data_IF_414854670236
#
_entry.id   IF_414854670236
#
_cell.length_a   1.000
_cell.length_b   1.000
_cell.length_c   1.000
_cell.angle_alpha   90.00
_cell.angle_beta   90.00
_cell.angle_gamma   90.00
#
_symmetry.space_group_name_H-M   'P 1'
#
loop_
_entity.id
_entity.type
_entity.pdbx_description
1 polymer ?
#
# COMPACT_ATOMS: atom_id res chain seq x y z
N UNK A 1 45.96 24.72 -8.13
CA UNK A 1 44.77 24.89 -7.11
C UNK A 1 43.83 23.07 -7.06
N UNK A 2 44.53 22.17 -6.13
CA UNK A 2 44.76 20.57 -6.58
C UNK A 2 43.26 20.91 -5.38
N UNK A 3 42.31 20.60 -6.04
CA UNK A 3 40.71 19.92 -4.78
C UNK A 3 40.89 18.31 -4.62
N UNK A 4 41.36 17.99 -3.32
CA UNK A 4 41.80 16.93 -2.56
C UNK A 4 40.38 16.21 -2.72
N UNK A 5 39.77 15.39 -3.53
CA UNK A 5 38.80 14.25 -3.39
C UNK A 5 39.09 13.71 -2.38
N UNK A 6 38.33 13.67 -1.39
CA UNK A 6 38.43 12.89 0.12
C UNK A 6 37.27 11.64 -0.25
N UNK A 7 38.40 10.42 -0.63
CA UNK A 7 37.49 9.27 -0.57
C UNK A 7 37.70 8.69 0.75
N UNK A 8 36.40 9.03 1.44
CA UNK A 8 35.86 8.63 2.76
C UNK A 8 35.72 7.67 2.54
N UNK A 9 36.37 6.73 2.72
CA UNK A 9 35.81 5.12 3.13
C UNK A 9 34.55 5.09 4.09
N UNK A 10 33.67 4.14 4.10
CA UNK A 10 32.38 4.71 5.40
C UNK A 10 33.43 3.62 6.72
N UNK A 11 32.77 4.54 7.66
CA UNK A 11 33.40 4.34 9.10
C UNK A 11 32.90 2.91 9.47
N UNK A 12 34.29 2.55 9.90
CA UNK A 12 33.76 1.02 10.09
C UNK A 12 33.13 1.00 11.59
N UNK A 13 33.26 2.15 11.91
CA UNK A 13 32.47 2.31 13.16
C UNK A 13 30.81 2.78 12.88
N UNK A 14 30.06 3.08 12.54
CA UNK A 14 28.70 3.56 11.64
C UNK A 14 28.19 2.54 11.44
N UNK A 15 27.31 2.11 12.87
CA UNK A 15 26.04 1.25 12.75
C UNK A 15 25.40 0.85 11.88
N UNK A 16 25.17 -0.25 11.26
CA UNK A 16 24.12 0.33 10.11
C UNK A 16 22.43 0.42 10.34
N UNK A 17 22.37 1.60 9.36
CA UNK A 17 21.00 2.18 9.72
C UNK A 17 19.79 0.87 9.93
N UNK A 18 19.60 0.79 10.89
CA UNK A 18 17.68 0.44 10.97
C UNK A 18 16.54 1.07 11.19
N UNK A 19 15.82 0.44 10.34
CA UNK A 19 14.42 1.03 10.40
C UNK A 19 13.77 1.25 11.98
N UNK A 20 13.14 1.92 12.28
CA UNK A 20 12.53 2.20 13.43
C UNK A 20 11.39 1.40 13.87
N UNK A 21 10.76 0.68 14.40
CA UNK A 21 9.88 -0.26 14.93
C UNK A 21 8.36 0.34 14.49
N UNK A 22 7.98 1.58 14.44
CA UNK A 22 7.07 1.79 13.89
C UNK A 22 7.39 3.84 14.18
N UNK A 23 6.69 4.48 12.71
CA UNK A 23 6.55 5.87 12.39
C UNK A 23 5.08 5.87 12.55
N UNK A 24 4.61 7.16 13.37
CA UNK A 24 3.15 7.56 13.60
C UNK A 24 3.51 8.38 12.57
N UNK A 25 2.29 8.38 11.39
CA UNK A 25 1.79 9.73 10.85
C UNK A 25 0.62 10.69 11.81
N UNK A 26 1.18 11.94 11.64
CA UNK A 26 0.15 12.62 12.38
C UNK A 26 -0.03 13.97 12.43
N UNK A 27 0.35 14.07 10.58
CA UNK A 27 -0.47 14.90 9.92
C UNK A 27 -0.61 14.98 8.33
N UNK A 28 -1.75 15.47 7.67
CA UNK A 28 -2.74 15.20 6.70
C UNK A 28 -1.87 15.18 5.60
N UNK A 29 -0.51 15.92 5.03
CA UNK A 29 0.06 15.99 4.14
C UNK A 29 1.06 14.85 4.28
N UNK A 30 1.55 14.11 5.03
CA UNK A 30 2.26 12.81 5.07
C UNK A 30 1.79 11.69 4.81
N UNK A 31 0.27 12.03 5.47
CA UNK A 31 -0.84 10.97 4.84
C UNK A 31 -1.18 10.85 3.47
N UNK A 32 -1.24 11.94 2.67
CA UNK A 32 -1.47 12.09 1.56
C UNK A 32 -0.16 11.56 0.61
N UNK A 33 1.06 12.50 1.13
CA UNK A 33 2.18 11.69 0.35
C UNK A 33 1.91 9.82 0.56
N UNK A 34 2.10 9.28 1.79
CA UNK A 34 2.06 7.83 2.02
C UNK A 34 0.73 7.21 0.88
N UNK A 35 -0.78 7.80 0.91
CA UNK A 35 -1.95 7.28 0.26
C UNK A 35 -1.38 7.01 -1.43
N UNK A 36 -0.53 7.40 -1.64
CA UNK A 36 -0.10 7.09 -3.51
C UNK A 36 0.28 6.21 -3.51
N UNK A 37 -0.38 4.82 -4.45
CA UNK A 37 -0.07 3.30 -4.60
C UNK A 37 1.73 3.55 -4.77
N UNK A 38 2.45 4.48 -5.89
CA UNK A 38 3.72 4.01 -6.31
C UNK A 38 4.35 4.56 -4.91
N UNK A 39 4.05 5.21 -4.58
CA UNK A 39 4.86 5.38 -2.95
C UNK A 39 4.53 4.72 -2.31
N UNK A 40 3.50 4.01 -1.43
CA UNK A 40 3.67 2.40 -0.70
C UNK A 40 4.58 1.53 -0.97
N UNK A 41 4.64 1.21 -2.74
CA UNK A 41 5.05 0.04 -3.04
C UNK A 41 6.92 0.57 -2.75
N UNK A 42 7.23 2.03 -3.70
CA UNK A 42 8.49 2.35 -2.81
C UNK A 42 8.83 2.12 -1.46
N UNK A 43 7.75 2.62 -0.55
CA UNK A 43 8.65 1.85 0.68
C UNK A 43 8.31 1.06 1.80
N UNK A 44 7.94 0.12 0.58
CA UNK A 44 7.73 -1.70 0.87
C UNK A 44 9.15 -2.11 0.53
N UNK A 45 9.30 -2.09 -0.82
CA UNK A 45 10.63 -2.04 -0.80
C UNK A 45 11.49 -1.89 -0.50
N UNK A 46 12.20 -0.70 0.30
CA UNK A 46 12.51 0.17 0.77
C UNK A 46 13.00 -0.44 1.93
N UNK A 47 11.56 -0.74 2.66
CA UNK A 47 11.66 -1.11 4.15
C UNK A 47 12.43 -3.03 4.35
N UNK A 48 12.47 -3.50 3.34
CA UNK A 48 13.20 -5.23 2.93
C UNK A 48 14.63 -4.86 3.06
N UNK A 49 15.21 -3.88 2.13
CA UNK A 49 16.67 -3.30 2.40
C UNK A 49 16.88 -2.02 1.70
N UNK A 50 17.97 -1.39 2.10
CA UNK A 50 18.18 -0.53 1.09
C UNK A 50 18.71 -0.33 -0.25
N UNK A 51 18.17 0.04 -0.81
CA UNK A 51 17.92 0.44 -2.36
C UNK A 51 18.19 1.65 -3.07
N UNK A 52 18.69 1.62 -4.13
CA UNK A 52 19.03 2.82 -5.05
C UNK A 52 17.46 3.25 -5.74
N UNK A 53 17.62 3.90 -6.17
CA UNK A 53 16.24 4.50 -7.30
C UNK A 53 16.44 3.73 -8.42
N UNK A 54 17.40 3.42 -9.09
CA UNK A 54 17.49 2.08 -10.56
C UNK A 54 16.85 1.11 -10.02
N UNK A 55 17.41 0.32 -8.49
CA UNK A 55 17.06 -0.79 -8.01
C UNK A 55 15.63 -1.08 -8.05
N UNK A 56 15.19 0.11 -7.15
CA UNK A 56 13.48 0.38 -7.27
C UNK A 56 12.89 0.30 -8.20
N UNK A 57 13.59 0.85 -9.56
CA UNK A 57 12.78 0.95 -10.87
C UNK A 57 12.70 -0.22 -11.46
N UNK A 58 14.15 -0.90 -11.49
CA UNK A 58 14.32 -1.99 -12.00
C UNK A 58 12.98 -3.20 -11.75
N UNK A 59 13.10 -3.34 -10.15
CA UNK A 59 11.84 -3.78 -9.12
C UNK A 59 10.18 -3.82 -10.13
N UNK A 60 10.18 -2.47 -10.15
CA UNK A 60 8.74 -1.66 -10.46
C UNK A 60 8.43 -1.94 -12.01
N UNK A 61 9.67 -1.95 -12.72
CA UNK A 61 9.08 -2.42 -14.04
C UNK A 61 9.21 -0.78 -14.47
N UNK A 62 10.08 -0.11 -13.96
CA UNK A 62 9.05 1.75 -14.61
C UNK A 62 10.82 2.45 -14.59
N UNK A 63 10.66 3.51 -15.52
CA UNK A 63 11.89 4.22 -16.06
C UNK A 63 11.92 5.12 -14.45
N UNK A 64 13.41 5.25 -14.07
CA UNK A 64 14.27 5.69 -13.01
C UNK A 64 13.83 7.15 -13.08
N UNK A 65 13.35 8.00 -13.87
CA UNK A 65 13.05 9.23 -14.00
C UNK A 65 11.74 9.45 -13.60
N UNK A 66 10.86 8.31 -13.17
CA UNK A 66 9.25 8.61 -13.20
C UNK A 66 9.29 8.47 -11.24
N UNK A 67 10.48 7.70 -11.04
CA UNK A 67 10.40 7.64 -9.37
C UNK A 67 11.20 8.93 -8.92
N UNK A 68 12.14 9.76 -9.12
CA UNK A 68 12.23 10.96 -8.70
C UNK A 68 11.83 11.70 -8.13
N UNK A 69 10.30 12.05 -8.20
CA UNK A 69 9.66 12.87 -7.58
C UNK A 69 9.20 12.17 -6.30
N UNK A 70 8.44 11.14 -6.71
CA UNK A 70 8.21 10.03 -5.66
C UNK A 70 9.10 9.74 -4.39
N UNK A 71 10.84 9.84 -4.76
CA UNK A 71 11.58 9.61 -3.67
C UNK A 71 11.22 10.89 -3.11
N UNK A 72 11.53 11.86 -3.81
CA UNK A 72 11.87 13.44 -3.19
C UNK A 72 10.39 13.53 -2.08
N UNK A 73 9.29 13.07 -2.46
CA UNK A 73 8.24 13.39 -1.28
C UNK A 73 8.25 12.66 -0.24
N UNK A 74 8.89 11.42 -0.53
CA UNK A 74 8.91 10.44 0.78
C UNK A 74 10.36 11.11 1.89
N UNK A 75 11.11 11.17 1.05
CA UNK A 75 12.25 11.89 1.95
C UNK A 75 12.53 13.15 2.22
N UNK A 76 10.98 14.36 1.53
CA UNK A 76 10.60 15.25 2.26
C UNK A 76 10.02 15.18 3.71
N UNK A 77 9.50 14.08 3.81
CA UNK A 77 8.01 13.62 4.67
C UNK A 77 8.88 12.87 5.30
N UNK A 78 10.49 12.43 5.47
CA UNK A 78 10.99 11.59 6.30
C UNK A 78 10.65 9.91 6.61
N UNK A 79 9.31 9.21 5.55
CA UNK A 79 9.58 8.14 5.36
C UNK A 79 10.37 6.97 4.66
N UNK A 80 11.41 8.01 4.08
CA UNK A 80 12.29 6.95 3.93
C UNK A 80 13.57 8.05 4.10
N UNK A 81 14.90 7.36 4.40
CA UNK A 81 15.92 8.38 4.36
C UNK A 81 16.92 7.73 3.38
N UNK A 82 18.25 8.92 2.95
CA UNK A 82 19.03 8.27 2.63
C UNK A 82 20.47 7.88 3.86
N UNK A 83 20.57 6.53 3.58
CA UNK A 83 21.30 5.81 4.35
C UNK A 83 23.24 5.20 4.10
N UNK A 84 23.22 5.64 2.45
CA UNK A 84 24.42 5.50 1.75
C UNK A 84 24.57 6.07 0.72
N UNK A 85 25.67 6.39 0.64
CA UNK A 85 25.68 7.53 -0.88
C UNK A 85 27.33 7.01 -1.95
N UNK A 86 27.14 6.24 -2.67
CA UNK A 86 28.14 5.91 -3.55
C UNK A 86 28.40 7.00 -5.44
N UNK A 87 29.61 6.81 -5.04
CA UNK A 87 29.95 7.54 -6.70
C UNK A 87 29.91 6.60 -7.84
N UNK A 88 29.04 6.67 -9.12
CA UNK A 88 29.08 5.46 -9.81
C UNK A 88 29.16 6.53 -11.44
N UNK A 89 30.83 6.07 -11.63
CA UNK A 89 31.11 6.96 -12.82
C UNK A 89 30.65 8.45 -12.69
N UNK A 90 31.33 8.91 -11.82
CA UNK A 90 31.32 10.45 -11.59
C UNK A 90 29.82 11.00 -10.78
N UNK A 91 28.59 9.88 -10.93
CA UNK A 91 27.13 10.31 -9.98
C UNK A 91 27.32 10.07 -9.14
N UNK A 92 26.87 10.46 -8.05
CA UNK A 92 25.84 10.35 -6.87
C UNK A 92 25.03 9.27 -6.87
N UNK A 93 25.09 8.17 -6.59
CA UNK A 93 24.18 7.55 -6.31
C UNK A 93 23.11 7.33 -4.75
N UNK A 94 22.55 7.46 -4.50
CA UNK A 94 22.18 7.38 -3.25
C UNK A 94 21.10 6.59 -3.03
N UNK A 95 21.34 5.60 -1.58
CA UNK A 95 20.36 4.34 -1.44
C UNK A 95 19.75 4.84 -0.22
N UNK A 96 18.62 4.23 -0.65
CA UNK A 96 17.18 4.51 0.71
C UNK A 96 16.85 3.60 2.07
N UNK A 97 16.50 3.66 2.66
CA UNK A 97 15.68 2.87 3.14
C UNK A 97 14.36 3.09 4.37
N UNK A 98 13.35 2.52 4.28
CA UNK A 98 12.11 3.15 5.27
C UNK A 98 12.98 3.48 6.67
N UNK A 99 11.85 4.46 6.81
CA UNK A 99 12.41 4.99 8.38
C UNK A 99 11.87 4.02 9.46
N UNK A 100 11.11 3.19 9.27
CA UNK A 100 9.83 2.44 10.02
C UNK A 100 9.80 1.13 8.94
N UNK A 101 9.65 -0.29 10.43
CA UNK A 101 8.91 -1.28 9.74
C UNK A 101 7.62 -1.05 9.68
N UNK A 102 6.78 -0.53 10.22
CA UNK A 102 5.62 -0.48 10.64
C UNK A 102 5.30 1.36 10.42
N UNK A 103 4.09 1.58 9.32
CA UNK A 103 3.56 3.25 9.64
C UNK A 103 2.47 3.38 9.90
N UNK A 104 1.95 3.77 10.96
CA UNK A 104 0.77 3.78 11.81
C UNK A 104 -0.07 5.19 11.80
N UNK A 105 -1.37 5.40 10.99
CA UNK A 105 -1.93 6.74 11.21
C UNK A 105 -2.67 7.57 12.84
N UNK A 106 -2.34 8.38 13.00
CA UNK A 106 -2.95 8.62 13.98
C UNK A 106 -4.20 8.68 14.26
N UNK A 107 -4.74 8.28 14.70
CA UNK A 107 -6.53 8.17 15.05
C UNK A 107 -7.43 9.37 14.76
N UNK A 108 -6.37 10.74 15.41
CA UNK A 108 -7.15 11.88 15.15
C UNK A 108 -7.17 12.51 13.53
N UNK A 109 -6.40 11.86 12.68
CA UNK A 109 -6.26 12.25 11.31
C UNK A 109 -7.80 11.64 10.97
N UNK A 110 -8.37 10.45 11.34
CA UNK A 110 -9.79 10.36 11.09
C UNK A 110 -10.39 10.73 12.20
N UNK A 111 -10.78 11.30 13.18
CA UNK A 111 -12.00 12.62 13.94
C UNK A 111 -12.85 13.06 13.20
N UNK A 112 -13.64 12.48 12.70
CA UNK A 112 -14.96 13.18 11.89
C UNK A 112 -15.48 14.12 12.45
N UNK A 113 -15.12 14.85 13.86
CA UNK A 113 -15.15 15.77 14.90
C UNK A 113 -14.59 17.22 14.21
N UNK A 114 -13.29 17.06 13.57
CA UNK A 114 -12.73 18.13 12.99
C UNK A 114 -12.77 18.04 11.42
N UNK A 115 -12.32 18.95 10.66
CA UNK A 115 -12.33 19.27 9.08
C UNK A 115 -10.90 18.40 8.73
N UNK A 116 -9.79 18.24 9.03
CA UNK A 116 -8.97 17.45 9.05
C UNK A 116 -9.03 16.35 8.85
N UNK A 117 -9.45 15.56 10.04
CA UNK A 117 -10.07 14.19 10.12
C UNK A 117 -11.25 13.47 9.09
N UNK A 118 -12.01 14.55 8.79
CA UNK A 118 -12.91 14.32 7.29
C UNK A 118 -12.30 14.54 6.47
N UNK A 119 -11.01 15.06 5.77
CA UNK A 119 -10.25 15.18 5.05
C UNK A 119 -8.96 13.81 4.72
N UNK A 120 -8.68 13.38 6.05
CA UNK A 120 -7.52 12.52 6.27
C UNK A 120 -8.89 10.85 5.83
N UNK A 121 -9.66 10.76 6.14
CA UNK A 121 -10.49 9.66 6.12
C UNK A 121 -10.82 9.57 4.34
N UNK A 122 -11.45 11.29 4.02
CA UNK A 122 -11.37 11.11 2.45
C UNK A 122 -10.31 10.33 1.30
N UNK A 123 -9.38 11.11 1.46
CA UNK A 123 -8.09 10.45 1.25
C UNK A 123 -7.28 9.20 1.23
N UNK A 124 -7.73 8.65 2.46
CA UNK A 124 -7.33 7.36 2.87
C UNK A 124 -8.65 6.35 2.07
N UNK A 125 -9.88 6.36 1.92
CA UNK A 125 -10.89 6.11 1.16
C UNK A 125 -10.62 6.21 -0.11
N UNK A 126 -10.31 7.36 -0.90
CA UNK A 126 -10.02 7.34 -2.59
C UNK A 126 -9.05 6.90 -2.57
N UNK A 127 -7.85 6.81 -2.03
CA UNK A 127 -6.46 6.08 -2.58
C UNK A 127 -7.24 4.47 -2.24
N UNK A 128 -7.36 3.88 -1.42
CA UNK A 128 -7.59 2.61 -1.26
C UNK A 128 -8.53 2.19 -2.51
N UNK A 129 -9.19 2.59 -2.49
CA UNK A 129 -10.58 2.65 -3.86
C UNK A 129 -10.15 2.55 -5.27
N UNK A 130 -9.13 3.81 -5.69
CA UNK A 130 -8.25 4.13 -6.67
C UNK A 130 -7.68 2.90 -7.25
N UNK A 131 -6.90 2.38 -6.09
CA UNK A 131 -5.64 1.69 -5.84
C UNK A 131 -6.83 -0.15 -6.03
N UNK A 132 -7.92 0.01 -5.92
CA UNK A 132 -8.10 -1.62 -5.78
C UNK A 132 -8.73 -1.62 -7.63
N UNK A 133 -9.16 -0.48 -7.90
CA UNK A 133 -9.94 -0.26 -9.13
C UNK A 133 -8.57 -0.59 -10.31
N UNK A 134 -7.41 0.42 -10.18
CA UNK A 134 -6.20 0.09 -10.61
C UNK A 134 -5.39 -1.42 -11.33
N UNK A 135 -5.89 -2.07 -10.11
CA UNK A 135 -5.42 -3.57 -9.54
C UNK A 135 -6.24 -4.21 -10.04
N UNK A 136 -7.29 -3.76 -10.47
CA UNK A 136 -8.94 -4.75 -11.02
C UNK A 136 -8.60 -4.37 -12.41
N UNK A 137 -8.67 -3.43 -13.15
CA UNK A 137 -7.98 -3.17 -14.66
C UNK A 137 -7.05 -3.31 -15.19
N UNK A 138 -5.84 -3.39 -14.86
CA UNK A 138 -4.69 -4.08 -14.60
C UNK A 138 -4.68 -5.65 -15.02
N UNK A 139 -4.97 -6.12 -13.96
CA UNK A 139 -5.06 -8.03 -14.03
C UNK A 139 -6.03 -8.12 -14.97
N UNK A 140 -7.15 -7.16 -15.61
CA UNK A 140 -8.57 -7.75 -16.77
C UNK A 140 -7.42 -7.69 -17.70
N UNK A 141 -6.52 -6.44 -18.23
CA UNK A 141 -6.13 -6.07 -19.55
C UNK A 141 -4.42 -7.49 -19.37
N UNK A 142 -3.92 -7.76 -18.34
CA UNK A 142 -3.03 -8.52 -18.28
C UNK A 142 -3.85 -10.26 -18.42
N UNK A 143 -4.94 -10.34 -19.11
CA UNK A 143 -5.75 -11.67 -19.11
C UNK A 143 -5.34 -12.96 -17.60
N UNK A 144 -5.44 -12.38 -16.46
CA UNK A 144 -5.49 -12.97 -15.06
C UNK A 144 -6.63 -12.82 -14.41
N UNK A 145 -7.59 -11.81 -14.94
CA UNK A 145 -8.82 -11.89 -14.23
C UNK A 145 -9.82 -12.34 -15.59
N UNK A 146 -10.62 -12.66 -15.42
CA UNK A 146 -12.00 -13.17 -16.21
C UNK A 146 -12.74 -12.53 -16.04
N UNK A 147 -13.44 -11.47 -16.66
CA UNK A 147 -14.52 -10.30 -16.39
C UNK A 147 -15.59 -10.85 -17.39
N UNK A 148 -15.48 -11.78 -18.02
CA UNK A 148 -16.93 -11.92 -19.50
C UNK A 148 -18.24 -11.92 -18.51
N UNK A 149 -19.00 -11.48 -19.32
CA UNK A 149 -20.63 -11.47 -18.76
C UNK A 149 -21.22 -13.13 -18.68
N UNK A 150 -20.51 -14.33 -19.68
CA UNK A 150 -21.42 -15.23 -19.14
C UNK A 150 -21.15 -15.88 -17.97
N UNK A 151 -22.58 -16.50 -17.38
CA UNK A 151 -22.46 -17.08 -16.50
C UNK A 151 -22.28 -18.71 -16.72
N UNK A 152 -20.85 -19.02 -17.34
CA UNK A 152 -20.37 -20.17 -17.78
C UNK A 152 -19.78 -21.37 -16.24
N UNK A 153 -21.07 -22.09 -15.52
CA UNK A 153 -20.62 -22.83 -14.54
C UNK A 153 -19.18 -23.67 -14.48
N UNK A 154 -18.64 -23.37 -15.76
CA UNK A 154 -17.11 -24.71 -16.09
C UNK A 154 -15.98 -23.45 -16.18
N UNK A 155 -16.25 -22.28 -15.43
CA UNK A 155 -14.88 -21.55 -15.43
C UNK A 155 -14.09 -21.70 -14.25
N UNK A 156 -13.18 -21.46 -14.10
CA UNK A 156 -12.30 -21.43 -12.90
C UNK A 156 -12.51 -20.29 -11.89
N UNK A 157 -12.81 -20.58 -10.83
CA UNK A 157 -13.41 -19.74 -9.63
C UNK A 157 -11.82 -18.89 -9.14
N UNK A 158 -10.79 -19.17 -9.49
CA UNK A 158 -9.69 -18.77 -9.10
C UNK A 158 -9.43 -17.54 -10.28
N UNK A 159 -9.87 -17.31 -11.55
CA UNK A 159 -9.65 -16.29 -12.47
C UNK A 159 -11.22 -15.15 -12.32
N UNK A 160 -12.25 -15.26 -11.28
CA UNK A 160 -13.50 -14.84 -11.40
C UNK A 160 -13.13 -13.81 -10.71
N UNK A 161 -13.76 -12.73 -10.58
CA UNK A 161 -13.98 -11.52 -9.84
C UNK A 161 -15.13 -11.30 -9.14
N UNK A 162 -15.31 -11.51 -7.87
CA UNK A 162 -16.00 -11.08 -6.86
C UNK A 162 -16.64 -10.27 -6.05
N UNK A 163 -17.38 -9.26 -6.80
CA UNK A 163 -18.05 -7.95 -6.46
C UNK A 163 -19.32 -8.19 -5.32
N UNK A 164 -19.80 -7.20 -4.40
CA UNK A 164 -20.61 -7.78 -3.31
C UNK A 164 -20.58 -6.58 -2.91
N UNK A 165 -21.90 -5.81 -2.99
CA UNK A 165 -22.34 -4.58 -1.98
C UNK A 165 -23.51 -4.95 -1.64
N UNK A 166 -23.58 -5.07 -0.11
CA UNK A 166 -24.92 -5.66 0.68
C UNK A 166 -25.17 -4.82 1.54
N UNK A 167 -26.52 -4.16 2.03
CA UNK A 167 -26.60 -4.07 3.23
C UNK A 167 -27.14 -5.08 3.91
N UNK A 168 -26.43 -5.42 5.35
CA UNK A 168 -26.99 -6.62 5.83
C UNK A 168 -27.86 -5.57 7.17
N UNK A 169 -28.92 -6.16 7.32
CA UNK A 169 -29.76 -5.62 8.94
C UNK A 169 -29.62 -7.01 10.05
N UNK A 170 -28.77 -6.57 10.66
CA UNK A 170 -28.39 -8.18 11.81
C UNK A 170 -28.78 -6.88 12.89
N UNK A 171 -28.98 -7.83 14.01
CA UNK A 171 -28.74 -7.52 15.49
C UNK A 171 -27.62 -7.39 15.75
N UNK A 172 -27.29 -6.27 17.01
CA UNK A 172 -25.67 -6.17 17.56
C UNK A 172 -24.65 -7.26 17.61
N UNK A 173 -25.36 -8.68 18.50
CA UNK A 173 -24.71 -9.46 18.52
C UNK A 173 -24.21 -10.23 17.00
N UNK A 174 -25.29 -10.58 16.20
CA UNK A 174 -25.17 -11.15 14.80
C UNK A 174 -24.39 -10.09 14.34
N UNK A 175 -23.76 -8.96 14.62
CA UNK A 175 -23.15 -7.65 13.60
C UNK A 175 -21.63 -8.01 13.89
N UNK A 176 -21.53 -8.54 15.60
CA UNK A 176 -20.42 -9.24 16.43
C UNK A 176 -19.64 -10.10 15.73
N UNK A 177 -20.53 -11.38 15.87
CA UNK A 177 -20.24 -12.56 15.44
C UNK A 177 -19.80 -12.59 13.93
N UNK A 178 -20.38 -11.63 12.86
CA UNK A 178 -19.89 -11.58 11.83
C UNK A 178 -18.87 -10.71 11.85
N UNK A 179 -18.58 -9.92 12.18
CA UNK A 179 -17.61 -9.35 12.20
C UNK A 179 -15.93 -10.27 12.69
N UNK A 180 -16.04 -11.03 13.67
CA UNK A 180 -15.42 -11.63 14.15
C UNK A 180 -14.99 -13.01 13.36
N UNK A 181 -16.14 -13.39 12.82
CA UNK A 181 -15.84 -14.59 12.12
C UNK A 181 -14.65 -13.98 10.76
N UNK A 182 -15.39 -12.91 10.06
CA UNK A 182 -14.52 -11.98 9.12
C UNK A 182 -13.56 -12.12 9.02
N UNK A 183 -13.13 -11.28 10.38
CA UNK A 183 -11.19 -10.97 10.49
C UNK A 183 -10.75 -12.56 11.18
N UNK A 184 -11.85 -13.61 11.31
CA UNK A 184 -10.62 -14.86 11.45
C UNK A 184 -11.00 -15.55 9.97
N UNK A 185 -11.29 -15.39 9.33
CA UNK A 185 -11.13 -16.24 8.31
C UNK A 185 -9.87 -15.34 7.02
N UNK A 186 -9.91 -14.08 7.17
CA UNK A 186 -9.23 -12.95 6.50
C UNK A 186 -7.51 -13.86 7.49
N UNK A 187 -7.57 -13.51 8.88
CA UNK A 187 -6.22 -14.07 9.40
C UNK A 187 -6.11 -15.56 8.82
N UNK A 188 -6.79 -16.56 9.02
CA UNK A 188 -6.45 -17.82 8.49
C UNK A 188 -5.45 -17.69 6.95
N UNK A 189 -6.21 -17.33 6.05
CA UNK A 189 -5.54 -17.00 4.77
C UNK A 189 -4.51 -16.06 4.81
N UNK A 190 -4.48 -15.17 5.23
CA UNK A 190 -3.14 -13.77 5.03
C UNK A 190 -1.98 -15.03 5.95
N UNK A 191 -2.51 -15.70 6.99
CA UNK A 191 -0.92 -15.74 8.16
C UNK A 191 -0.49 -17.92 7.66
N UNK A 192 -1.73 -17.80 6.14
CA UNK A 192 -1.67 -19.52 5.35
C UNK A 192 0.50 -19.29 4.79
N UNK A 193 0.75 -20.58 5.79
CA UNK A 193 2.55 -20.73 4.57
C UNK A 193 2.30 -20.95 3.67
N UNK A 194 3.29 -20.14 2.69
CA UNK A 194 2.99 -20.30 0.87
C UNK A 194 4.60 -21.48 0.98
N UNK A 195 4.26 -22.57 0.64
CA UNK A 195 5.36 -23.65 -0.06
C UNK A 195 6.16 -23.13 -1.05
N UNK A 196 7.93 -22.99 -0.84
CA UNK A 196 8.49 -22.86 -1.24
C UNK A 196 8.52 -23.11 -3.25
N UNK A 197 7.62 -24.08 -3.16
CA UNK A 197 7.79 -24.69 -4.23
C UNK A 197 6.47 -24.30 -5.67
N UNK A 198 5.31 -23.54 -5.22
CA UNK A 198 4.50 -23.18 -6.02
C UNK A 198 4.37 -21.93 -6.60
N UNK A 199 4.33 -22.20 -7.96
CA UNK A 199 4.04 -20.98 -8.51
C UNK A 199 2.59 -19.96 -7.68
N UNK A 200 3.12 -18.84 -7.07
CA UNK A 200 2.19 -18.21 -6.36
C UNK A 200 1.32 -17.14 -7.50
N UNK A 201 -0.14 -17.47 -7.64
CA UNK A 201 -1.00 -16.15 -7.79
C UNK A 201 -1.38 -15.31 -6.94
N UNK A 202 -1.03 -14.14 -7.18
CA UNK A 202 -1.59 -13.18 -5.86
C UNK A 202 -2.90 -13.09 -6.26
N UNK A 203 -3.36 -12.61 -5.14
CA UNK A 203 -5.46 -12.32 -4.82
C UNK A 203 -5.42 -11.08 -4.81
N UNK A 204 -5.92 -9.97 -4.58
CA UNK A 204 -6.46 -8.46 -4.35
C UNK A 204 -7.74 -9.12 -3.28
N UNK A 205 -8.11 -8.22 -2.24
CA UNK A 205 -8.70 -8.55 -1.23
C UNK A 205 -9.01 -6.57 -0.91
N UNK A 206 -10.23 -6.57 -0.92
CA UNK A 206 -10.86 -5.34 -0.15
C UNK A 206 -12.34 -5.74 0.36
N UNK A 207 -11.92 -5.41 1.28
CA UNK A 207 -12.89 -5.72 2.94
C UNK A 207 -13.74 -4.44 3.17
N UNK A 208 -14.80 -3.75 3.41
CA UNK A 208 -14.89 -3.02 4.17
C UNK A 208 -16.44 -3.14 4.62
N UNK A 209 -16.40 -3.76 5.95
CA UNK A 209 -17.53 -3.64 7.12
C UNK A 209 -17.75 -2.26 8.40
N UNK A 210 -18.85 -1.76 8.03
CA UNK A 210 -19.38 -0.61 8.78
C UNK A 210 -20.75 -0.38 9.23
N UNK A 211 -21.08 0.33 10.01
CA UNK A 211 -22.28 0.92 10.36
C UNK A 211 -22.95 1.70 9.34
N UNK A 212 -23.78 1.55 8.54
CA UNK A 212 -24.75 1.73 7.48
C UNK A 212 -25.64 3.18 8.07
N UNK A 213 -26.03 4.13 7.35
CA UNK A 213 -26.85 4.90 7.97
C UNK A 213 -28.01 4.57 6.52
N UNK A 214 -28.11 3.26 5.69
CA UNK A 214 -28.85 3.16 5.03
C UNK A 214 -29.85 4.01 4.06
N UNK A 215 -28.58 4.91 4.10
CA UNK A 215 -29.23 6.04 2.74
C UNK A 215 -29.07 5.76 1.82
N UNK A 216 -28.35 4.74 0.87
CA UNK A 216 -27.97 4.37 -0.49
C UNK A 216 -29.16 3.04 -1.16
N UNK A 217 -30.36 2.90 -0.63
CA UNK A 217 -31.31 2.23 -1.59
C UNK A 217 -32.50 2.96 -1.58
N UNK A 218 -32.87 4.42 -2.22
CA UNK A 218 -34.28 5.02 -2.34
C UNK A 218 -34.61 4.53 -3.88
N UNK A 219 -34.44 3.28 -4.33
CA UNK A 219 -35.04 2.64 -5.35
C UNK A 219 -36.02 1.66 -5.34
N UNK A 220 -36.98 1.98 -4.54
CA UNK A 220 -38.06 0.91 -4.11
C UNK A 220 -38.60 1.05 -5.94
N UNK A 221 -38.71 -0.75 -6.48
CA UNK A 221 -39.77 -0.28 -7.40
C UNK A 221 -40.77 -0.04 -7.17
N UNK A 222 -41.26 0.59 -8.00
CA UNK A 222 -43.14 0.91 -7.73
C UNK A 222 -43.53 0.03 -8.44
N UNK A 223 -44.36 -0.34 -7.81
CA UNK A 223 -45.42 -1.74 -7.70
C UNK A 223 -46.30 -0.87 -9.12
#
# INVERSE_FOLDING_TARGET
MHVIMSDAKPDPNQRPYKPEPEFTINDLETLKVLADPLRLQIVELCTQAPRTVKQVASVLNLPPTKLYYHIKQLEERSLIKVVDTRIVSGIVEKQYQASAFNYRVDRELFSLTSQAGKEGLNVMLTGLFDDTREDIQNSAEADVLDVSPDDDDDKPLNRSLLISRNTLHLPPEAAEAFYQRLKALVREYTDMPVPEATAEQPYGLLIALYPSTGAASSDKPKT
#
